data_IF_724021671205
#
_entry.id   IF_724021671205
#
_cell.length_a   1.000
_cell.length_b   1.000
_cell.length_c   1.000
_cell.angle_alpha   90.00
_cell.angle_beta   90.00
_cell.angle_gamma   90.00
#
_symmetry.space_group_name_H-M   'P 1'
#
loop_
_entity.id
_entity.type
_entity.pdbx_description
1 polymer ?
#
# COMPACT_ATOMS: atom_id res chain seq x y z
N UNK A 1 2.31 19.04 1.62
CA UNK A 1 1.66 18.51 2.65
C UNK A 1 0.93 17.44 1.64
N UNK A 2 1.14 16.08 2.01
CA UNK A 2 0.14 15.20 1.38
C UNK A 2 -0.79 15.00 2.08
N UNK A 3 -2.07 14.91 1.57
CA UNK A 3 -3.63 15.80 0.90
C UNK A 3 -4.17 14.56 2.29
N UNK A 4 -4.75 14.80 3.40
CA UNK A 4 -5.31 14.24 4.63
C UNK A 4 -6.11 13.40 4.22
N UNK A 5 -6.60 12.04 4.54
CA UNK A 5 -8.16 10.89 4.16
C UNK A 5 -8.95 11.93 4.12
N UNK A 6 -9.61 13.03 3.91
CA UNK A 6 -10.60 13.57 3.76
C UNK A 6 -11.28 13.50 2.38
N UNK A 7 -10.30 13.22 1.47
CA UNK A 7 -10.13 13.27 -0.16
C UNK A 7 -10.66 11.65 -0.30
N UNK A 8 -10.70 10.71 0.74
CA UNK A 8 -10.59 9.02 0.28
C UNK A 8 -12.07 8.65 0.58
N UNK A 9 -12.37 8.47 -0.56
CA UNK A 9 -13.97 7.94 -0.08
C UNK A 9 -13.86 6.12 0.26
N UNK A 10 -14.58 5.47 1.27
CA UNK A 10 -14.36 4.68 1.50
C UNK A 10 -16.18 3.81 1.01
N UNK A 11 -16.15 2.90 0.52
CA UNK A 11 -17.75 2.20 -0.12
C UNK A 11 -18.81 2.19 1.05
N UNK A 12 -17.62 1.23 2.73
CA UNK A 12 -18.29 1.01 3.14
C UNK A 12 -17.45 1.00 5.04
N UNK A 13 -17.76 0.94 5.71
CA UNK A 13 -17.11 1.03 7.23
C UNK A 13 -16.05 -0.61 7.32
N UNK A 14 -16.28 -1.45 6.74
CA UNK A 14 -15.81 -2.54 6.52
C UNK A 14 -14.14 -2.07 5.22
N UNK A 15 -14.39 -1.89 4.52
CA UNK A 15 -13.53 -1.01 3.64
C UNK A 15 -12.60 -0.24 4.41
N UNK A 16 -13.18 1.08 5.57
CA UNK A 16 -12.65 1.68 6.19
C UNK A 16 -11.34 1.09 6.77
N UNK A 17 -11.94 -0.53 7.86
CA UNK A 17 -11.40 -1.22 8.27
C UNK A 17 -9.96 -1.63 7.95
N UNK A 18 -10.49 -2.53 7.04
CA UNK A 18 -9.09 -3.23 6.24
C UNK A 18 -8.21 -1.87 5.66
N UNK A 19 -8.70 -1.00 5.39
CA UNK A 19 -7.77 0.03 4.94
C UNK A 19 -6.79 0.00 6.12
N UNK A 20 -7.25 0.55 6.68
CA UNK A 20 -6.40 0.68 8.60
C UNK A 20 -5.73 -0.63 8.41
N UNK A 21 -6.39 -2.07 8.15
CA UNK A 21 -5.05 -3.03 8.12
C UNK A 21 -4.04 -3.02 7.63
N UNK A 22 -4.26 -2.29 6.42
CA UNK A 22 -3.34 -2.38 5.53
C UNK A 22 -2.19 -1.67 5.95
N UNK A 23 -2.28 -0.49 6.44
CA UNK A 23 -1.62 0.43 6.52
C UNK A 23 -1.07 0.19 8.25
N UNK A 24 -1.69 -0.41 8.98
CA UNK A 24 -1.33 -0.60 10.55
C UNK A 24 -0.45 -1.79 10.89
N UNK A 25 -1.63 -2.77 10.56
CA UNK A 25 -1.30 -4.35 10.80
C UNK A 25 -2.38 -4.75 11.88
N UNK A 26 -3.48 -3.74 11.97
CA UNK A 26 -4.35 -3.52 13.00
C UNK A 26 -5.40 -4.04 12.54
N UNK A 27 -6.03 -5.28 12.67
CA UNK A 27 -7.19 -5.81 12.61
C UNK A 27 -8.52 -5.10 12.83
N UNK A 28 -9.08 -4.52 14.10
CA UNK A 28 -9.82 -3.71 14.90
C UNK A 28 -11.35 -4.66 14.22
N UNK A 29 -11.42 -5.42 14.85
CA UNK A 29 -12.80 -5.98 14.85
C UNK A 29 -13.31 -6.76 13.45
N UNK A 30 -12.30 -6.58 12.40
CA UNK A 30 -12.51 -7.40 11.26
C UNK A 30 -12.62 -8.81 11.31
N UNK A 31 -13.50 -9.28 10.56
CA UNK A 31 -13.60 -10.93 10.62
C UNK A 31 -12.64 -11.89 9.90
N UNK A 32 -12.26 -13.12 10.19
CA UNK A 32 -11.29 -13.31 9.60
C UNK A 32 -9.49 -12.88 9.55
N UNK A 33 -9.14 -11.83 10.62
CA UNK A 33 -8.00 -11.08 9.84
C UNK A 33 -7.50 -11.53 10.38
N UNK A 34 -6.15 -11.45 10.44
CA UNK A 34 -4.74 -11.91 10.90
C UNK A 34 -3.43 -10.81 11.75
N UNK A 35 -3.72 -10.31 12.34
CA UNK A 35 -3.07 -8.97 12.76
C UNK A 35 -1.75 -8.97 12.36
N UNK A 36 -0.97 -7.99 12.92
CA UNK A 36 0.42 -7.88 11.88
C UNK A 36 1.27 -7.05 11.01
N UNK A 37 1.98 -7.80 11.19
CA UNK A 37 3.04 -7.64 9.45
C UNK A 37 2.75 -8.89 8.73
N UNK A 38 2.88 -8.55 7.10
CA UNK A 38 3.57 -6.92 6.68
C UNK A 38 2.25 -6.52 6.87
N UNK A 39 2.46 -4.81 7.13
CA UNK A 39 1.34 -4.16 6.71
C UNK A 39 2.42 -2.56 5.92
N UNK A 40 1.78 -1.65 5.38
CA UNK A 40 2.05 -0.44 4.45
C UNK A 40 3.47 0.08 5.33
N UNK A 41 3.41 0.48 6.49
CA UNK A 41 4.03 1.42 7.65
C UNK A 41 5.18 0.92 7.64
N UNK A 42 5.27 -0.90 7.97
CA UNK A 42 6.92 -1.51 7.88
C UNK A 42 7.65 -1.49 6.42
N UNK A 43 6.92 -1.36 5.37
CA UNK A 43 7.42 -1.43 4.38
C UNK A 43 7.90 -0.15 4.08
N UNK A 44 7.33 1.25 4.14
CA UNK A 44 7.91 2.28 3.94
C UNK A 44 9.04 2.15 4.96
N UNK A 45 8.79 1.94 6.30
CA UNK A 45 10.06 1.61 6.88
C UNK A 45 11.35 1.33 6.49
N UNK A 46 10.99 0.11 5.74
CA UNK A 46 12.11 -0.44 4.91
C UNK A 46 13.11 0.28 3.98
N UNK A 47 12.00 0.77 3.34
CA UNK A 47 12.51 1.75 1.88
C UNK A 47 13.52 2.94 2.31
N UNK A 48 12.96 3.72 3.45
CA UNK A 48 13.48 5.06 4.05
C UNK A 48 14.60 4.53 4.57
N UNK A 49 15.02 3.44 5.01
CA UNK A 49 16.07 2.81 5.68
C UNK A 49 17.37 2.48 4.66
N UNK A 50 16.45 1.83 3.17
CA UNK A 50 17.41 1.21 2.13
C UNK A 50 17.95 2.60 1.02
N UNK A 51 17.12 3.81 1.11
CA UNK A 51 17.36 4.90 0.38
C UNK A 51 18.02 5.67 0.94
N UNK A 52 18.15 5.50 2.05
CA UNK A 52 19.16 6.85 2.96
C UNK A 52 18.63 8.05 2.97
N UNK A 53 18.85 8.74 3.94
CA UNK A 53 18.96 10.30 4.10
C UNK A 53 18.84 11.17 3.19
N UNK A 54 19.32 10.93 1.93
CA UNK A 54 19.32 11.21 0.70
C UNK A 54 17.93 11.84 0.36
N UNK A 55 17.64 10.43 0.04
CA UNK A 55 16.54 9.65 -1.16
C UNK A 55 15.35 10.05 0.13
N UNK A 56 14.93 10.22 1.35
CA UNK A 56 13.81 10.12 1.91
C UNK A 56 12.89 11.03 1.64
N UNK A 57 13.05 12.59 1.23
CA UNK A 57 12.30 13.33 0.94
C UNK A 57 11.68 13.36 -0.38
N UNK A 58 11.83 11.90 -1.48
CA UNK A 58 11.72 11.88 -2.28
C UNK A 58 10.85 10.47 -2.35
N UNK A 59 11.33 9.75 -1.68
CA UNK A 59 10.90 8.95 -1.58
C UNK A 59 9.70 8.31 -0.78
N UNK A 60 9.58 8.98 0.37
CA UNK A 60 8.52 9.13 1.21
C UNK A 60 7.21 9.73 0.77
N UNK A 61 7.11 10.37 0.01
CA UNK A 61 5.79 11.29 -0.45
C UNK A 61 5.40 10.13 -1.50
N UNK A 62 6.28 9.24 -2.28
CA UNK A 62 6.21 8.63 -3.37
C UNK A 62 5.33 7.11 -2.73
N UNK A 63 5.88 6.65 -1.77
CA UNK A 63 5.44 5.25 -0.96
C UNK A 63 4.21 5.82 -0.34
N UNK A 64 4.05 6.70 0.67
CA UNK A 64 2.83 6.96 0.63
C UNK A 64 1.66 7.27 -0.31
N UNK A 65 2.08 7.91 -1.23
CA UNK A 65 0.78 7.72 -2.46
C UNK A 65 0.32 6.71 -3.46
N UNK A 66 1.49 5.77 -3.34
CA UNK A 66 1.73 4.41 -3.62
C UNK A 66 0.47 3.49 -2.85
N UNK A 67 1.05 3.44 -1.27
CA UNK A 67 0.01 2.77 -0.41
C UNK A 67 -1.50 3.34 -0.32
N UNK A 68 -1.81 4.68 -0.71
CA UNK A 68 -2.92 4.92 -0.41
C UNK A 68 -3.43 4.11 -1.93
N UNK A 69 -3.16 4.36 -2.83
CA UNK A 69 -3.70 3.54 -4.35
C UNK A 69 -4.09 2.25 -4.03
N UNK A 70 -2.90 1.40 -3.78
CA UNK A 70 -2.89 -0.11 -3.32
C UNK A 70 -3.56 -0.13 -1.71
N UNK A 71 -3.35 0.44 -1.21
CA UNK A 71 -4.41 -0.03 0.01
C UNK A 71 -6.11 0.37 -0.39
N UNK A 72 -6.57 1.69 -1.30
CA UNK A 72 -7.77 1.53 -1.23
C UNK A 72 -8.15 0.65 -2.17
N UNK A 73 -7.39 -0.06 -3.29
CA UNK A 73 -8.06 -1.14 -4.01
C UNK A 73 -8.26 -2.79 -3.35
N UNK A 74 -7.25 -2.67 -2.47
CA UNK A 74 -6.69 -3.90 -1.83
C UNK A 74 -7.85 -4.08 -0.46
N UNK A 75 -8.61 -3.27 0.16
CA UNK A 75 -9.44 -3.23 1.11
C UNK A 75 -11.30 -3.58 0.35
N UNK A 76 -11.59 -3.25 -0.65
CA UNK A 76 -12.23 -3.92 -0.97
C UNK A 76 -13.23 -5.06 -0.99
N UNK A 77 -14.08 -5.30 -1.15
CA UNK A 77 -14.63 -6.62 -1.30
C UNK A 77 -14.12 -7.65 -2.37
N UNK A 78 -14.01 -8.85 -1.98
CA UNK A 78 -12.94 -9.78 -2.91
C UNK A 78 -13.93 -9.90 -4.32
N UNK A 79 -15.49 -9.36 -4.43
CA UNK A 79 -15.67 -9.56 -5.13
C UNK A 79 -15.63 -8.48 -6.42
N UNK A 80 -15.26 -7.37 -5.95
CA UNK A 80 -14.68 -6.26 -6.59
C UNK A 80 -13.05 -5.29 -6.23
N UNK A 81 -12.54 -5.76 -5.41
CA UNK A 81 -11.22 -5.94 -5.50
C UNK A 81 -10.30 -5.83 -6.62
N UNK A 82 -9.40 -4.91 -7.09
CA UNK A 82 -8.87 -4.89 -8.35
C UNK A 82 -6.77 -5.36 -7.89
N UNK A 83 -6.60 -5.26 -6.72
CA UNK A 83 -5.36 -5.97 -5.88
C UNK A 83 -6.00 -6.84 -5.24
N UNK A 84 -5.61 -7.68 -4.81
CA UNK A 84 -5.52 -9.20 -4.03
C UNK A 84 -4.42 -8.85 -3.12
N UNK A 85 -4.42 -10.14 -2.37
CA UNK A 85 -2.95 -10.30 -1.33
C UNK A 85 -2.21 -10.66 -2.13
N UNK A 86 -2.38 -11.51 -3.53
CA UNK A 86 -1.33 -12.28 -3.94
C UNK A 86 -0.24 -11.00 -4.41
N UNK A 87 -1.48 -10.16 -5.26
CA UNK A 87 -0.06 -9.02 -5.85
C UNK A 87 0.48 -8.16 -4.40
N UNK A 88 -0.14 -7.97 -3.38
CA UNK A 88 0.63 -7.29 -2.58
C UNK A 88 1.94 -8.47 -2.49
N UNK A 89 2.14 -9.57 -2.05
CA UNK A 89 3.27 -10.31 -2.34
C UNK A 89 3.84 -10.17 -3.69
N UNK A 90 3.45 -9.89 -4.65
CA UNK A 90 4.32 -9.76 -5.93
C UNK A 90 4.70 -8.13 -5.67
N UNK A 91 4.14 -7.25 -5.52
CA UNK A 91 4.51 -5.88 -5.19
C UNK A 91 5.90 -5.51 -4.19
N UNK A 92 5.48 -5.99 -2.90
CA UNK A 92 6.68 -6.17 -1.97
C UNK A 92 8.08 -7.56 -1.97
N UNK A 93 7.83 -8.08 -3.14
CA UNK A 93 8.90 -9.30 -3.92
C UNK A 93 9.98 -7.87 -4.64
N UNK A 94 9.40 -7.17 -5.74
CA UNK A 94 9.37 -5.97 -6.60
C UNK A 94 10.00 -5.37 -5.93
N UNK A 95 9.55 -4.79 -4.55
CA UNK A 95 10.33 -3.41 -3.92
C UNK A 95 11.71 -4.42 -3.12
N UNK A 96 11.59 -5.30 -2.69
CA UNK A 96 12.73 -6.10 -2.34
C UNK A 96 13.69 -6.52 -2.94
N UNK A 97 13.61 -6.71 -4.07
CA UNK A 97 14.63 -7.24 -5.48
C UNK A 97 14.65 -5.70 -5.76
N UNK A 98 14.30 -4.48 -5.56
CA UNK A 98 14.92 -3.57 -6.60
C UNK A 98 16.41 -3.26 -5.95
N UNK A 99 17.88 -2.77 -6.52
CA UNK A 99 18.56 -2.28 -5.85
C UNK A 99 17.82 -0.80 -5.74
N UNK A 100 17.63 -0.32 -6.28
CA UNK A 100 16.86 1.30 -6.55
C UNK A 100 15.74 1.43 -5.50
N UNK A 101 15.28 1.82 -4.40
CA UNK A 101 14.39 1.98 -3.71
C UNK A 101 13.06 2.90 -4.77
N UNK A 102 14.06 4.00 -5.26
CA UNK A 102 12.87 4.76 -6.06
C UNK A 102 12.10 4.02 -7.06
N UNK A 103 12.85 3.46 -7.73
CA UNK A 103 12.94 2.25 -9.23
C UNK A 103 12.20 1.64 -9.07
N UNK A 104 11.87 0.78 -7.34
CA UNK A 104 11.17 0.05 -6.95
C UNK A 104 9.89 0.75 -6.37
N UNK A 105 9.76 1.29 -6.50
CA UNK A 105 8.49 2.16 -5.80
C UNK A 105 7.74 2.65 -7.35
N UNK A 106 8.77 3.03 -8.29
CA UNK A 106 7.80 4.13 -9.63
C UNK A 106 7.58 2.60 -10.51
N UNK A 107 8.21 1.04 -10.28
CA UNK A 107 7.46 0.05 -11.13
C UNK A 107 6.30 -0.51 -10.03
N UNK A 108 6.38 -0.44 -8.92
CA UNK A 108 4.84 -0.66 -8.46
C UNK A 108 4.09 -0.13 -8.55
N UNK A 109 4.59 1.18 -8.66
CA UNK A 109 3.06 2.20 -8.69
C UNK A 109 2.49 2.22 -10.08
N UNK A 110 3.54 2.23 -11.49
CA UNK A 110 2.64 1.93 -12.80
C UNK A 110 1.80 0.82 -12.82
N UNK A 111 2.34 -0.47 -12.37
CA UNK A 111 1.66 -1.79 -12.29
C UNK A 111 0.44 -1.55 -11.07
N UNK A 112 0.53 -1.10 -10.16
CA UNK A 112 -1.16 -1.35 -9.57
C UNK A 112 -1.91 0.15 -10.16
N UNK A 113 -1.24 0.77 -11.23
CA UNK A 113 -2.12 2.24 -11.70
C UNK A 113 -2.55 1.16 -12.97
N UNK A 114 -2.13 0.40 -13.68
CA UNK A 114 -3.05 -0.61 -14.68
C UNK A 114 -4.09 -1.39 -14.26
N UNK A 115 -3.58 -1.82 -13.03
CA UNK A 115 -4.72 -2.89 -12.15
C UNK A 115 -5.90 -2.10 -11.93
N UNK A 116 -5.61 -1.09 -11.13
CA UNK A 116 -6.74 -0.24 -10.73
C UNK A 116 -7.27 0.44 -12.14
N UNK A 117 -7.04 0.77 -13.11
CA UNK A 117 -7.47 1.29 -13.92
C UNK A 117 -8.63 0.13 -15.16
N UNK A 118 -8.41 -0.60 -14.95
CA UNK A 118 -8.79 -1.95 -15.54
C UNK A 118 -10.73 -2.26 -15.01
N UNK A 119 -11.43 -2.20 -16.42
CA UNK A 119 -12.95 -2.22 -15.59
C UNK A 119 -13.26 -3.70 -15.59
#
# INVERSE_FOLDING_TARGET
MVKPTDAIRFDTDEHRRWYKRFWTGTCDHLPFCFGGSPNWNDIVGKLLVKGGPAEQPALLPRACRLGQLIGLEWAKDKSVQKISTKDLKTFNAMLEAAGDPLKGVEAVEAKAWVMAATR
#
